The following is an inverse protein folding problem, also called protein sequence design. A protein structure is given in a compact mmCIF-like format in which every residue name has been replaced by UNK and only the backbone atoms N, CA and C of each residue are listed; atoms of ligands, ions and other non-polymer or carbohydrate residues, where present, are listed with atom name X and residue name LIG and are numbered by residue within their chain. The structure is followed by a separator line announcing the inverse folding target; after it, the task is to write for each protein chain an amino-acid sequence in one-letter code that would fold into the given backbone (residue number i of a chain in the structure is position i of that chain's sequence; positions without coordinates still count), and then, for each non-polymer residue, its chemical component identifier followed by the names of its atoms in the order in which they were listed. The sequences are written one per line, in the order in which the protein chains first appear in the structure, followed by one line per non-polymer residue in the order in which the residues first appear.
data_IF_899086514781
#
_entry.id   IF_899086514781
#
_cell.length_a   1.000
_cell.length_b   1.000
_cell.length_c   1.000
_cell.angle_alpha   90.00
_cell.angle_beta   90.00
_cell.angle_gamma   90.00
#
_symmetry.space_group_name_H-M   'P 1'
#
loop_
_entity.id
_entity.type
_entity.pdbx_description
1 polymer ?
#
# COMPACT_ATOMS: atom_id res chain seq x y z
N UNK A 1 -4.72 -20.67 -1.78
CA UNK A 1 -4.83 -19.49 -3.23
C UNK A 1 -3.74 -19.75 -3.17
N UNK A 2 -3.01 -18.31 -4.55
CA UNK A 2 -1.48 -18.16 -4.52
C UNK A 2 -0.60 -17.03 -4.09
N UNK A 3 0.09 -17.26 -3.20
CA UNK A 3 1.38 -16.41 -2.84
C UNK A 3 2.12 -16.38 -3.11
N UNK A 4 2.71 -15.01 -3.28
CA UNK A 4 4.82 -15.08 -3.42
C UNK A 4 4.98 -15.20 -1.80
N UNK A 5 6.09 -16.03 -1.35
CA UNK A 5 6.58 -15.79 -0.25
C UNK A 5 7.88 -15.48 -0.31
N UNK A 6 8.37 -14.85 0.86
CA UNK A 6 9.76 -15.15 1.41
C UNK A 6 9.90 -16.04 2.52
N UNK A 7 10.72 -17.13 2.18
CA UNK A 7 11.15 -18.37 3.22
C UNK A 7 12.74 -17.96 3.98
N UNK A 8 13.19 -17.01 2.76
CA UNK A 8 14.80 -16.91 3.48
C UNK A 8 14.71 -15.34 3.21
N UNK A 9 16.50 -15.05 3.90
CA UNK A 9 17.06 -13.84 3.26
C UNK A 9 17.26 -13.81 2.26
N UNK A 10 16.76 -13.06 1.54
CA UNK A 10 17.55 -12.67 -0.10
C UNK A 10 17.16 -11.63 -0.84
N UNK A 11 17.43 -11.54 -2.37
CA UNK A 11 16.94 -10.71 -3.37
C UNK A 11 15.67 -11.43 -3.86
N UNK A 12 14.87 -10.72 -4.59
CA UNK A 12 14.17 -11.15 -5.58
C UNK A 12 13.81 -12.66 -6.17
N UNK A 13 14.88 -13.05 -6.57
CA UNK A 13 15.33 -14.36 -6.37
C UNK A 13 15.37 -15.98 -5.50
N UNK A 14 15.31 -14.92 -4.47
CA UNK A 14 15.08 -15.90 -3.38
C UNK A 14 13.23 -16.03 -3.10
N UNK A 15 12.44 -15.40 -3.72
CA UNK A 15 10.61 -15.51 -3.60
C UNK A 15 10.11 -16.71 -4.63
N UNK A 16 9.37 -17.25 -3.85
CA UNK A 16 8.52 -18.47 -4.37
C UNK A 16 6.93 -18.52 -4.49
N UNK A 17 6.62 -18.82 -5.49
CA UNK A 17 5.17 -19.07 -5.52
C UNK A 17 4.54 -19.96 -5.24
N UNK A 18 3.78 -20.18 -4.06
CA UNK A 18 3.21 -21.31 -3.56
C UNK A 18 1.41 -21.48 -3.39
N UNK A 19 0.75 -22.02 -3.36
CA UNK A 19 -0.57 -22.23 -3.15
C UNK A 19 -0.71 -22.87 -1.34
N UNK A 20 -1.27 -21.93 -0.72
CA UNK A 20 -1.58 -21.71 0.37
C UNK A 20 -2.96 -21.78 0.23
N UNK A 21 -3.83 -21.88 2.21
CA UNK A 21 -5.03 -21.90 2.43
C UNK A 21 -5.43 -20.39 2.28
N UNK A 22 -6.56 -20.13 1.95
CA UNK A 22 -7.19 -18.64 2.06
C UNK A 22 -7.79 -18.30 3.49
N UNK A 23 -7.01 -17.63 4.74
CA UNK A 23 -7.61 -17.43 5.15
C UNK A 23 -8.91 -16.72 5.28
N UNK A 24 -9.67 -16.87 6.85
CA UNK A 24 -11.17 -16.11 7.00
C UNK A 24 -11.07 -15.13 8.13
N UNK A 25 -11.43 -13.84 7.52
CA UNK A 25 -11.65 -12.87 8.40
C UNK A 25 -12.12 -13.08 9.71
N UNK A 26 -11.35 -12.63 10.92
CA UNK A 26 -11.65 -12.37 12.24
C UNK A 26 -13.10 -10.78 12.58
N UNK A 27 -13.29 -11.16 13.47
CA UNK A 27 -13.88 -10.17 14.19
C UNK A 27 -13.07 -8.54 13.73
N UNK A 28 -13.73 -7.86 13.35
CA UNK A 28 -13.21 -6.26 13.17
C UNK A 28 -12.66 -6.36 11.85
N UNK A 29 -12.38 -7.52 11.03
CA UNK A 29 -11.80 -7.72 9.81
C UNK A 29 -12.49 -7.79 8.31
N UNK A 30 -11.51 -7.72 7.44
CA UNK A 30 -12.22 -7.88 5.96
C UNK A 30 -11.35 -9.15 5.64
N UNK A 31 -11.94 -9.89 4.47
CA UNK A 31 -10.78 -10.45 3.43
C UNK A 31 -11.42 -9.79 2.03
N UNK A 32 -10.13 -9.22 1.22
CA UNK A 32 -9.97 -8.55 0.05
C UNK A 32 -9.36 -9.43 -0.70
N UNK A 33 -9.94 -9.68 -1.78
CA UNK A 33 -9.38 -9.92 -2.90
C UNK A 33 -8.39 -8.85 -3.68
N UNK A 34 -7.70 -9.43 -3.83
CA UNK A 34 -6.65 -8.28 -4.10
C UNK A 34 -6.39 -8.62 -6.00
N UNK A 35 -6.92 -6.67 -6.17
CA UNK A 35 -6.52 -6.96 -7.41
C UNK A 35 -5.14 -6.36 -8.17
N UNK A 36 -4.83 -5.77 -7.21
CA UNK A 36 -3.09 -5.27 -7.36
C UNK A 36 -2.36 -4.87 -6.19
N UNK A 37 -1.49 -5.09 -6.16
CA UNK A 37 -0.21 -4.84 -4.80
C UNK A 37 0.87 -3.95 -6.01
N UNK A 38 0.94 -3.06 -5.02
CA UNK A 38 2.46 -1.71 -5.30
C UNK A 38 3.36 -2.43 -4.81
N UNK A 39 4.41 -2.47 -5.09
CA UNK A 39 5.65 -2.68 -5.27
C UNK A 39 6.59 -1.75 -4.78
N UNK A 40 7.03 -1.23 -3.45
CA UNK A 40 7.68 0.16 -2.75
C UNK A 40 9.08 -0.50 -2.31
N UNK A 41 9.86 0.29 -2.51
CA UNK A 41 11.59 0.11 -2.04
C UNK A 41 11.66 -0.80 -0.49
N UNK A 42 10.58 -0.17 0.45
CA UNK A 42 10.75 -1.32 1.84
C UNK A 42 10.46 -2.17 1.70
N UNK A 43 9.64 -2.95 0.53
CA UNK A 43 9.35 -4.42 0.18
C UNK A 43 10.60 -5.13 -0.22
N UNK A 44 11.41 -4.24 -1.11
CA UNK A 44 12.48 -4.76 -1.64
C UNK A 44 13.97 -4.61 -0.24
N UNK A 45 13.39 -4.04 0.73
CA UNK A 45 14.81 -4.10 1.52
C UNK A 45 14.30 -4.93 3.01
N UNK A 46 12.75 -5.42 3.16
CA UNK A 46 12.31 -6.42 4.25
C UNK A 46 13.08 -7.54 3.76
N UNK A 47 12.71 -8.00 2.37
CA UNK A 47 13.40 -9.47 2.17
C UNK A 47 14.34 -9.69 2.19
N UNK A 48 15.49 -8.65 2.51
CA UNK A 48 16.87 -8.92 2.43
C UNK A 48 17.10 -8.46 3.80
N UNK A 49 16.11 -8.09 5.33
CA UNK A 49 16.28 -8.08 6.47
C UNK A 49 17.14 -6.51 6.55
N UNK A 50 17.15 -5.76 5.87
CA UNK A 50 17.39 -4.29 5.56
C UNK A 50 16.79 -3.05 6.43
N UNK A 51 15.48 -3.43 6.28
CA UNK A 51 14.21 -2.66 6.73
C UNK A 51 14.24 -2.57 8.51
N UNK A 52 13.61 -1.84 8.66
CA UNK A 52 13.52 -1.70 10.66
C UNK A 52 12.02 -2.94 11.04
N UNK A 53 11.47 -2.78 9.97
CA UNK A 53 10.26 -3.94 10.15
C UNK A 53 10.34 -5.15 9.48
N UNK A 54 10.50 -6.53 10.31
CA UNK A 54 10.84 -7.49 9.57
C UNK A 54 9.78 -8.69 10.01
N UNK A 55 8.94 -9.03 9.31
CA UNK A 55 8.01 -9.98 9.64
C UNK A 55 8.39 -11.15 9.35
N UNK A 56 8.39 -11.92 10.85
CA UNK A 56 8.36 -13.88 10.48
C UNK A 56 8.10 -14.33 9.42
N UNK A 57 9.06 -14.93 8.94
CA UNK A 57 8.91 -16.20 7.42
C UNK A 57 8.83 -17.31 7.98
N UNK A 58 8.00 -17.66 7.61
CA UNK A 58 7.72 -17.69 5.80
C UNK A 58 6.63 -16.22 5.55
N UNK A 59 6.96 -15.53 4.93
CA UNK A 59 5.49 -14.20 4.50
C UNK A 59 5.44 -13.54 3.07
N UNK A 60 4.31 -13.20 3.29
CA UNK A 60 4.46 -12.47 1.23
C UNK A 60 4.69 -10.89 2.07
N UNK A 61 5.37 -10.64 0.64
CA UNK A 61 5.52 -9.05 0.77
C UNK A 61 4.55 -8.69 -0.08
N UNK A 62 4.75 -7.06 -0.09
CA UNK A 62 3.53 -6.44 -0.62
C UNK A 62 3.00 -5.29 0.50
N UNK A 63 3.54 -4.11 0.77
CA UNK A 63 2.92 -3.19 1.57
C UNK A 63 1.52 -2.50 1.38
N UNK A 64 1.44 -2.11 0.42
CA UNK A 64 -0.22 -2.05 0.14
C UNK A 64 -0.46 -2.33 -1.17
N UNK A 65 -2.05 -2.46 -1.18
CA UNK A 65 -3.32 -3.03 -1.70
C UNK A 65 -4.35 -2.44 -2.48
N UNK A 66 -5.13 -2.40 -3.37
CA UNK A 66 -6.04 -2.53 -3.47
C UNK A 66 -6.86 -3.39 -3.95
N UNK A 67 -8.27 -3.63 -4.05
CA UNK A 67 -9.11 -5.16 -4.32
C UNK A 67 -10.36 -4.90 -3.78
N UNK A 68 -11.17 -5.63 -4.12
CA UNK A 68 -12.77 -5.90 -3.72
C UNK A 68 -12.89 -6.67 -2.57
N UNK A 69 -13.63 -6.24 -1.36
CA UNK A 69 -13.92 -7.07 -0.37
C UNK A 69 -14.85 -8.22 -0.50
N UNK A 70 -14.26 -9.58 0.14
CA UNK A 70 -14.68 -10.90 -0.57
C UNK A 70 -15.62 -10.92 0.62
N UNK A 71 -15.12 -11.23 1.95
CA UNK A 71 -15.96 -11.84 2.88
C UNK A 71 -15.46 -10.56 4.34
N UNK A 72 -16.35 -10.29 5.18
CA UNK A 72 -16.76 -9.39 6.37
C UNK A 72 -16.58 -10.17 7.61
N UNK A 73 -16.36 -9.95 8.65
CA UNK A 73 -16.31 -10.29 9.83
C UNK A 73 -16.94 -9.64 10.69
N UNK A 74 -17.25 -10.46 11.53
CA UNK A 74 -18.14 -9.77 12.96
C UNK A 74 -17.50 -8.52 13.41
N UNK A 75 -18.17 -7.36 13.99
CA UNK A 75 -18.41 -5.76 13.85
C UNK A 75 -17.84 -5.25 13.17
N UNK A 76 -17.91 -5.55 11.84
CA UNK A 76 -17.26 -4.43 10.62
C UNK A 76 -18.55 -3.91 10.30
N UNK A 77 -18.43 -2.57 10.89
CA UNK A 77 -20.01 -1.53 10.11
C UNK A 77 -19.14 -0.46 9.04
N UNK A 78 -20.29 -0.06 8.18
CA UNK A 78 -19.68 0.57 6.94
C UNK A 78 -19.32 0.07 5.54
N UNK A 79 -18.85 -1.73 5.75
CA UNK A 79 -18.12 -1.95 4.71
C UNK A 79 -19.03 -3.37 4.05
N UNK A 80 -19.42 -3.52 2.90
CA UNK A 80 -19.82 -4.76 2.32
C UNK A 80 -19.45 -5.55 1.24
N UNK A 81 -19.43 -6.41 1.07
CA UNK A 81 -18.77 -7.80 0.18
C UNK A 81 -18.86 -6.83 -1.41
N UNK A 82 -18.15 -6.19 -2.16
CA UNK A 82 -18.18 -6.28 -2.97
C UNK A 82 -17.59 -5.04 -3.39
N UNK A 83 -17.46 -4.27 -1.70
CA UNK A 83 -16.54 -2.49 -1.90
C UNK A 83 -15.38 -2.48 -2.26
N UNK A 84 -15.08 -1.87 -3.43
CA UNK A 84 -13.67 -1.36 -4.06
C UNK A 84 -13.18 -0.52 -2.46
N UNK A 85 -11.83 -1.32 -2.70
CA UNK A 85 -11.17 -0.64 -1.56
C UNK A 85 -9.27 -0.78 -1.94
N UNK A 86 -8.71 -0.01 -0.68
CA UNK A 86 -7.25 0.52 -1.12
C UNK A 86 -6.68 -0.10 0.29
N UNK A 87 -5.29 -0.36 0.63
CA UNK A 87 -5.21 -0.54 1.97
C UNK A 87 -3.63 -0.22 2.25
N UNK A 88 -3.07 0.51 3.19
CA UNK A 88 -1.31 -0.02 3.43
C UNK A 88 -1.60 -1.47 4.80
N UNK A 89 -0.85 -1.87 4.58
CA UNK A 89 -0.81 -3.13 5.31
C UNK A 89 0.63 -3.60 5.89
N UNK A 90 1.29 -2.97 5.16
CA UNK A 90 2.45 -3.58 5.99
C UNK A 90 3.33 -4.45 5.22
N UNK A 91 3.01 -5.75 5.12
CA UNK A 91 3.46 -6.91 4.30
C UNK A 91 1.86 -7.64 4.33
N UNK A 92 2.09 -8.76 2.67
CA UNK A 92 1.16 -9.36 3.11
C UNK A 92 0.49 -9.40 1.28
N UNK A 93 1.00 -8.40 0.56
CA UNK A 93 -0.13 -7.95 -0.68
C UNK A 93 0.55 -8.68 -1.30
N UNK A 94 1.28 -9.56 -1.75
CA UNK A 94 1.50 -10.11 -2.82
C UNK A 94 0.95 -11.45 -2.71
N UNK A 95 0.01 -12.15 -2.85
CA UNK A 95 -1.21 -12.89 -2.32
C UNK A 95 -2.58 -12.49 -3.44
N UNK A 96 -3.52 -13.65 -3.66
CA UNK A 96 -4.62 -13.38 -3.56
C UNK A 96 -6.03 -12.74 -3.22
N UNK A 97 -5.49 -13.34 -2.02
CA UNK A 97 -6.25 -12.93 -0.80
C UNK A 97 -6.02 -12.18 -0.03
N UNK A 98 -6.44 -11.02 0.97
CA UNK A 98 -5.58 -10.62 2.03
C UNK A 98 -6.44 -9.99 3.36
N UNK A 99 -6.27 -10.44 4.68
CA UNK A 99 -7.21 -9.89 5.85
C UNK A 99 -6.61 -8.30 5.88
N UNK A 100 -7.62 -7.55 6.21
CA UNK A 100 -7.49 -6.31 6.50
C UNK A 100 -8.24 -5.87 7.41
N UNK A 101 -7.35 -4.82 8.56
CA UNK A 101 -8.21 -4.36 9.35
C UNK A 101 -9.28 -3.59 9.06
N UNK A 102 -10.74 -3.37 9.60
CA UNK A 102 -11.52 -2.79 8.94
C UNK A 102 -11.49 -0.94 8.71
N UNK A 103 -10.19 -1.13 10.34
CA UNK A 103 -10.29 0.50 9.96
C UNK A 103 -8.93 1.54 9.23
N UNK A 104 -8.14 0.16 8.60
CA UNK A 104 -7.32 0.72 7.23
C UNK A 104 -7.55 0.99 6.13
N UNK A 105 -9.29 0.42 5.95
CA UNK A 105 -9.58 0.77 4.63
C UNK A 105 -10.00 2.04 4.22
N UNK A 106 -9.51 2.58 2.99
CA UNK A 106 -9.96 3.31 2.37
C UNK A 106 -11.05 2.91 0.89
N UNK A 107 -12.27 3.53 0.77
CA UNK A 107 -12.75 3.44 -0.51
C UNK A 107 -12.45 3.88 -1.63
N UNK A 108 -12.60 3.17 -3.05
CA UNK A 108 -12.03 3.91 -3.63
C UNK A 108 -13.32 4.13 -4.69
N UNK A 109 -12.97 5.26 -5.11
CA UNK A 109 -13.70 6.04 -6.16
C UNK A 109 -14.54 4.95 -7.29
N UNK A 110 -16.22 4.79 -7.31
CA UNK A 110 -15.92 4.62 -8.83
C UNK A 110 -15.32 5.37 -10.36
N UNK A 111 -14.94 4.43 -10.92
CA UNK A 111 -14.18 5.15 -12.27
C UNK A 111 -12.62 5.21 -11.99
N UNK A 112 -11.82 4.96 -11.24
CA UNK A 112 -10.77 4.95 -10.71
C UNK A 112 -10.31 3.32 -11.07
N UNK A 113 -9.13 3.15 -11.34
CA UNK A 113 -8.60 2.07 -11.77
C UNK A 113 -8.23 1.62 -10.43
N UNK A 114 -8.16 0.13 -10.09
CA UNK A 114 -7.81 -0.73 -9.00
C UNK A 114 -6.11 -0.92 -8.86
N UNK A 115 -5.58 -0.85 -10.36
CA UNK A 115 -4.05 -0.83 -10.42
C UNK A 115 -3.61 0.35 -10.15
N UNK A 116 -3.96 1.75 -10.35
CA UNK A 116 -3.74 3.35 -9.79
C UNK A 116 -3.77 3.06 -8.35
N UNK A 117 -5.20 2.84 -8.19
CA UNK A 117 -5.16 3.14 -6.68
C UNK A 117 -4.08 2.32 -5.64
N UNK A 118 -3.43 0.67 -5.99
CA UNK A 118 -2.98 0.19 -5.49
C UNK A 118 -1.46 0.84 -4.67
N UNK A 119 -1.39 1.95 -5.47
CA UNK A 119 0.25 2.78 -5.64
C UNK A 119 -0.62 4.04 -5.17
N UNK A 120 -1.16 4.58 -4.44
CA UNK A 120 -1.60 5.57 -3.98
C UNK A 120 -1.17 6.21 -2.20
N UNK A 121 -1.15 5.17 -1.26
CA UNK A 121 -0.98 5.26 -0.18
C UNK A 121 0.67 5.75 0.53
N UNK A 122 1.46 4.92 0.14
CA UNK A 122 2.73 4.58 0.09
C UNK A 122 3.70 5.95 -0.36
N UNK A 123 3.19 6.38 -1.11
CA UNK A 123 3.65 7.92 -2.05
C UNK A 123 3.46 9.14 -2.27
N UNK A 124 1.88 9.46 -2.09
CA UNK A 124 0.78 10.61 -1.80
C UNK A 124 0.58 10.59 -0.20
N UNK A 125 0.44 9.16 0.57
CA UNK A 125 0.46 9.36 1.87
C UNK A 125 1.56 9.98 2.64
N UNK A 126 2.65 9.37 1.91
CA UNK A 126 4.14 9.39 2.45
C UNK A 126 3.85 11.06 2.52
N UNK A 127 4.01 11.76 1.12
CA UNK A 127 3.92 13.72 0.77
C UNK A 127 3.18 14.08 1.38
N UNK A 128 1.93 13.86 1.72
CA UNK A 128 0.40 14.98 2.07
C UNK A 128 1.15 15.34 4.16
N UNK A 129 1.32 13.59 4.48
CA UNK A 129 1.95 13.93 6.03
C UNK A 129 3.56 14.84 5.76
N UNK A 130 4.36 14.90 4.77
CA UNK A 130 5.34 15.48 4.72
C UNK A 130 4.99 17.17 4.41
N UNK A 131 4.53 17.69 3.59
CA UNK A 131 4.58 18.96 2.78
C UNK A 131 3.11 19.18 3.93
N UNK A 132 2.11 19.00 4.06
CA UNK A 132 0.79 19.30 4.58
C UNK A 132 1.22 19.64 6.44
N UNK A 133 1.38 18.08 6.88
CA UNK A 133 1.56 17.81 8.10
C UNK A 133 2.35 18.79 9.22
N UNK A 134 3.53 18.25 8.25
CA UNK A 134 5.07 18.43 8.58
C UNK A 134 5.63 19.75 8.10
N UNK A 135 5.40 19.95 6.78
CA UNK A 135 6.24 21.37 5.83
C UNK A 135 5.29 22.34 6.48
N UNK A 136 3.71 22.38 6.60
CA UNK A 136 2.57 22.94 6.51
C UNK A 136 2.57 24.16 5.59
N UNK A 137 2.95 23.57 4.40
CA UNK A 137 3.35 24.21 2.91
C UNK A 137 2.15 25.47 2.56
N UNK A 138 2.55 26.72 2.86
CA UNK A 138 1.44 27.60 1.80
C UNK A 138 2.11 27.92 0.48
N UNK A 139 0.85 28.06 0.00
CA UNK A 139 0.81 29.15 -1.60
C UNK A 139 1.69 29.66 -1.73
N UNK A 140 2.23 29.92 -2.92
CA UNK A 140 3.30 30.60 -3.05
C UNK A 140 5.12 30.47 -2.80
N UNK A 141 4.86 29.45 -1.83
CA UNK A 141 6.11 28.90 -1.59
C UNK A 141 6.99 28.32 -2.59
N UNK A 142 8.32 28.04 -3.08
CA UNK A 142 9.02 27.16 -3.86
C UNK A 142 9.72 26.13 -2.97
N UNK A 143 9.29 24.57 -3.34
CA UNK A 143 9.90 23.38 -3.71
C UNK A 143 10.98 23.10 -4.00
N UNK A 144 11.83 22.53 -3.62
CA UNK A 144 12.90 21.55 -4.35
C UNK A 144 12.77 20.25 -3.79
N UNK A 145 12.96 19.38 -5.36
CA UNK A 145 13.02 18.11 -5.10
C UNK A 145 13.76 17.37 -6.00
N UNK A 146 14.58 16.84 -5.11
CA UNK A 146 15.53 15.60 -5.45
C UNK A 146 15.04 14.45 -5.53
N UNK A 147 15.65 13.85 -6.57
CA UNK A 147 15.21 12.43 -7.00
C UNK A 147 13.63 12.63 -6.72
N UNK A 148 13.00 13.97 -8.55
CA UNK A 148 12.10 14.14 -8.71
C UNK A 148 11.22 12.89 -9.79
N UNK A 149 12.46 11.73 -10.10
CA UNK A 149 11.47 10.73 -10.73
C UNK A 149 11.29 9.56 -10.23
N UNK A 150 11.18 9.80 -9.18
CA UNK A 150 11.14 8.12 -7.92
C UNK A 150 9.32 8.68 -7.68
N UNK A 151 8.60 7.06 -7.53
CA UNK A 151 7.31 7.70 -7.21
C UNK A 151 7.05 9.04 -6.29
N UNK A 152 7.92 8.99 -5.46
CA UNK A 152 7.18 9.92 -4.01
C UNK A 152 8.08 11.19 -4.50
N UNK A 153 8.76 11.12 -5.21
CA UNK A 153 9.34 12.81 -6.15
C UNK A 153 8.42 13.43 -6.79
N UNK A 154 7.76 12.41 -7.89
CA UNK A 154 6.32 12.80 -8.21
C UNK A 154 5.10 13.13 -7.76
N UNK A 155 4.91 12.13 -6.54
CA UNK A 155 4.09 12.65 -5.71
C UNK A 155 4.11 14.10 -5.15
N UNK A 156 5.37 14.28 -4.62
CA UNK A 156 5.83 15.95 -4.16
C UNK A 156 5.57 16.72 -5.29
N UNK A 157 5.78 16.71 -6.38
CA UNK A 157 5.22 17.70 -7.67
C UNK A 157 4.34 17.86 -7.57
N UNK A 158 2.90 16.74 -7.67
CA UNK A 158 2.04 16.95 -7.67
C UNK A 158 1.39 17.83 -6.50
N UNK A 159 1.47 17.38 -5.50
CA UNK A 159 0.84 17.65 -4.28
C UNK A 159 1.13 19.38 -3.80
N UNK A 160 2.69 19.19 -3.90
CA UNK A 160 2.89 20.46 -3.77
C UNK A 160 2.62 21.91 -4.78
N UNK A 161 1.98 21.08 -6.54
CA UNK A 161 1.68 22.14 -7.04
C UNK A 161 0.46 22.27 -6.90
N UNK A 162 -0.57 21.49 -6.12
CA UNK A 162 -2.17 21.23 -6.17
C UNK A 162 -2.72 22.68 -5.06
N UNK A 163 -1.02 22.34 -3.86
CA UNK A 163 -0.96 23.67 -3.06
C UNK A 163 -0.56 24.49 -2.99
N UNK A 164 -0.55 24.65 -4.46
CA UNK A 164 -0.26 26.46 -4.88
C UNK A 164 1.01 26.50 -4.91
N UNK A 165 2.07 25.62 -4.91
CA UNK A 165 3.42 26.28 -4.31
C UNK A 165 4.35 25.87 -5.82
N UNK A 166 5.03 26.61 -5.98
CA UNK A 166 5.99 26.66 -7.02
C UNK A 166 7.14 25.34 -7.10
N UNK A 167 7.45 24.64 -8.03
CA UNK A 167 8.23 23.46 -7.81
C UNK A 167 9.45 23.17 -8.91
N UNK A 168 10.50 23.07 -7.97
CA UNK A 168 11.73 23.22 -8.85
C UNK A 168 12.50 21.62 -8.64
N UNK A 169 12.53 20.62 -9.77
CA UNK A 169 12.61 19.30 -9.87
C UNK A 169 14.29 19.56 -10.74
#
# INVERSE_FOLDING_TARGET
MKAVLTKEVGGPETLVVEQIDAPAPAKGEVLVDVAACAINFPDTLMIRDLYQFKPERPYSPGGEISGTIAAVGEGVDGWQVGDRVLAGIGSGGLREKVIVEAHRLFKVPQGIDLVEASALLMTYGTMIHALKDRGDIKPGETVLVLGAAGGVGLASIELAKAYGAKVVA
#
